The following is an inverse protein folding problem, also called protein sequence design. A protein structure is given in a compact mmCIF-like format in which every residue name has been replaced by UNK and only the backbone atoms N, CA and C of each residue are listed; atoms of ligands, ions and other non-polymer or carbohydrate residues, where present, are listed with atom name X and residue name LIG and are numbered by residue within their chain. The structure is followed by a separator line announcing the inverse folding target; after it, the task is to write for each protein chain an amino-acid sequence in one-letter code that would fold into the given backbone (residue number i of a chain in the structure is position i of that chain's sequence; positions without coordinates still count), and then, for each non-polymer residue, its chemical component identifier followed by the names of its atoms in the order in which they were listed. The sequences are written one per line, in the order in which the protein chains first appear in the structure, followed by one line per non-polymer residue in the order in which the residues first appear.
data_IF_808382316882
#
_entry.id   IF_808382316882
#
_cell.length_a   1.000
_cell.length_b   1.000
_cell.length_c   1.000
_cell.angle_alpha   90.00
_cell.angle_beta   90.00
_cell.angle_gamma   90.00
#
_symmetry.space_group_name_H-M   'P 1'
#
loop_
_entity.id
_entity.type
_entity.pdbx_description
1 polymer ?
#
# COMPACT_ATOMS: atom_id res chain seq x y z
N UNK A 1 11.01 13.27 17.13
CA UNK A 1 11.93 12.40 16.69
C UNK A 1 11.83 11.66 17.55
N UNK A 2 11.94 9.81 16.85
CA UNK A 2 11.03 8.73 17.53
C UNK A 2 12.13 7.62 16.99
N UNK A 3 12.70 7.86 16.32
CA UNK A 3 13.90 6.72 15.70
C UNK A 3 15.27 6.54 16.56
N UNK A 4 15.08 7.43 17.66
CA UNK A 4 16.44 7.60 18.59
C UNK A 4 16.77 6.23 19.65
N UNK A 5 15.83 5.14 19.50
CA UNK A 5 16.21 4.51 20.86
C UNK A 5 15.95 2.97 20.44
N UNK A 6 15.51 2.52 18.58
CA UNK A 6 16.11 1.44 18.73
C UNK A 6 16.68 1.01 16.85
N UNK A 7 18.42 0.66 17.09
CA UNK A 7 19.10 0.61 16.02
C UNK A 7 18.13 -0.64 15.05
N UNK A 8 17.91 -1.59 15.62
CA UNK A 8 17.55 -3.07 15.11
C UNK A 8 16.35 -3.02 14.15
N UNK A 9 15.42 -1.82 14.10
CA UNK A 9 13.91 -1.81 13.65
C UNK A 9 13.76 -0.79 12.47
N UNK A 10 14.56 -0.46 11.51
CA UNK A 10 14.34 0.83 10.65
C UNK A 10 12.67 -0.06 10.14
N UNK A 11 11.53 1.25 10.65
CA UNK A 11 9.98 0.63 10.19
C UNK A 11 10.27 1.31 9.02
N UNK A 12 9.79 0.64 8.12
CA UNK A 12 9.97 1.13 6.20
C UNK A 12 9.26 2.44 6.79
N UNK A 13 9.99 3.21 6.13
CA UNK A 13 9.94 4.94 5.99
C UNK A 13 9.59 5.06 5.00
N UNK A 14 10.11 3.96 3.45
CA UNK A 14 9.47 4.55 2.56
C UNK A 14 8.27 5.00 2.06
N UNK A 15 7.75 6.27 1.24
CA UNK A 15 6.71 6.55 0.88
C UNK A 15 5.91 5.77 -0.06
N UNK A 16 4.99 5.74 -0.83
CA UNK A 16 3.94 5.45 -1.42
C UNK A 16 4.49 5.70 -2.84
N UNK A 17 5.00 7.06 -3.26
CA UNK A 17 5.53 7.33 -4.00
C UNK A 17 6.97 6.50 -4.56
N UNK A 18 7.96 6.19 -3.34
CA UNK A 18 9.66 5.57 -3.92
C UNK A 18 8.49 4.34 -3.42
N UNK A 19 8.03 3.46 -3.57
CA UNK A 19 7.50 2.10 -3.38
C UNK A 19 7.11 2.09 -5.13
N UNK A 20 6.40 2.81 -5.61
CA UNK A 20 5.90 3.11 -6.77
C UNK A 20 7.17 3.62 -8.05
N UNK A 21 8.12 4.09 -7.82
CA UNK A 21 9.41 4.17 -8.50
C UNK A 21 10.38 2.87 -8.54
N UNK A 22 10.07 2.16 -6.99
CA UNK A 22 11.43 1.11 -6.78
C UNK A 22 10.16 0.09 -8.20
N UNK A 23 9.13 -0.14 -8.22
CA UNK A 23 8.17 -1.26 -8.07
C UNK A 23 7.76 -1.37 -9.83
N UNK A 24 8.25 -0.17 -10.23
CA UNK A 24 8.49 0.10 -12.01
C UNK A 24 9.54 0.08 -12.60
N UNK A 25 10.57 0.86 -11.66
CA UNK A 25 12.38 1.46 -12.97
C UNK A 25 12.60 0.13 -12.38
N UNK A 26 12.52 0.10 -10.84
CA UNK A 26 14.13 -0.96 -10.52
C UNK A 26 13.57 -2.66 -10.06
N UNK A 27 15.00 -3.07 -10.44
CA UNK A 27 14.97 -4.28 -9.85
C UNK A 27 15.30 -4.97 -8.17
N UNK A 28 15.13 -5.61 -7.65
CA UNK A 28 15.45 -5.99 -6.26
C UNK A 28 17.12 -6.41 -6.50
N UNK A 29 17.58 -5.55 -5.37
CA UNK A 29 19.48 -5.74 -5.03
C UNK A 29 19.58 -4.72 -4.14
N UNK A 30 20.30 -4.65 -2.78
CA UNK A 30 20.91 -3.58 -2.29
C UNK A 30 21.96 -2.59 -3.09
N UNK A 31 21.92 -1.74 -3.49
CA UNK A 31 22.77 -0.72 -4.15
C UNK A 31 22.59 0.80 -3.73
N UNK A 32 23.87 1.41 -3.60
CA UNK A 32 23.83 2.78 -3.21
C UNK A 32 23.51 3.59 -4.26
N UNK A 33 23.73 3.37 -5.53
CA UNK A 33 23.09 3.69 -6.84
C UNK A 33 21.71 3.50 -7.09
N UNK A 34 21.86 2.08 -7.45
CA UNK A 34 20.10 2.34 -7.08
C UNK A 34 19.23 2.70 -6.03
N UNK A 35 19.80 3.45 -4.95
CA UNK A 35 19.28 4.16 -3.84
C UNK A 35 19.15 5.44 -4.03
N UNK A 36 19.97 6.32 -5.40
CA UNK A 36 20.47 7.13 -5.81
C UNK A 36 19.73 7.55 -6.80
N UNK A 37 19.13 6.40 -7.40
CA UNK A 37 18.26 6.58 -8.78
C UNK A 37 16.88 6.83 -8.05
N UNK A 38 16.33 5.92 -7.04
CA UNK A 38 15.24 5.51 -6.63
C UNK A 38 14.82 7.22 -6.04
N UNK A 39 15.71 7.64 -5.58
CA UNK A 39 15.36 9.21 -5.05
C UNK A 39 15.12 10.04 -6.47
N UNK A 40 15.83 10.01 -7.31
CA UNK A 40 15.53 11.06 -8.26
C UNK A 40 14.24 11.09 -9.21
N UNK A 41 14.32 9.25 -9.36
CA UNK A 41 13.10 8.73 -10.31
C UNK A 41 11.72 8.89 -9.44
N UNK A 42 11.82 9.15 -7.82
CA UNK A 42 10.80 9.55 -7.18
C UNK A 42 10.39 10.63 -7.18
N UNK A 43 11.43 11.81 -7.15
CA UNK A 43 11.00 13.27 -7.08
C UNK A 43 10.93 13.79 -8.53
N UNK A 44 11.20 12.91 -9.67
CA UNK A 44 10.41 12.95 -11.01
C UNK A 44 9.21 12.67 -11.23
N UNK A 45 8.73 11.52 -10.47
CA UNK A 45 7.18 11.25 -10.66
C UNK A 45 6.45 12.14 -9.37
N UNK A 46 7.13 12.93 -8.72
CA UNK A 46 6.32 13.66 -7.67
C UNK A 46 5.96 15.21 -8.63
N UNK A 47 6.73 15.15 -9.01
CA UNK A 47 6.50 16.81 -10.12
C UNK A 47 5.76 16.46 -10.69
N UNK A 48 5.90 15.76 -11.72
CA UNK A 48 4.75 14.94 -13.30
C UNK A 48 3.38 14.65 -12.33
N UNK A 49 3.54 13.42 -11.58
CA UNK A 49 2.65 12.88 -11.60
C UNK A 49 1.74 13.53 -9.99
N UNK A 50 0.12 13.65 -9.90
CA UNK A 50 -0.54 14.24 -9.25
C UNK A 50 -1.00 12.92 -7.92
N UNK A 51 -0.39 12.87 -6.60
CA UNK A 51 -0.86 11.90 -5.61
C UNK A 51 -1.94 10.78 -5.61
N UNK A 52 -2.96 11.55 -6.65
CA UNK A 52 -3.96 10.15 -6.62
C UNK A 52 -3.34 9.57 -7.73
N UNK A 53 -2.80 10.20 -9.22
CA UNK A 53 -2.54 9.19 -9.75
C UNK A 53 -1.60 7.77 -9.36
N UNK A 54 -0.20 8.82 -8.38
CA UNK A 54 0.50 7.65 -7.85
C UNK A 54 0.22 7.13 -7.29
N UNK A 55 -0.93 6.97 -6.35
CA UNK A 55 -1.57 6.10 -5.34
C UNK A 55 -2.64 5.21 -6.39
N UNK A 56 -2.64 5.87 -7.20
CA UNK A 56 -3.79 4.57 -8.75
C UNK A 56 -2.40 3.89 -9.16
N UNK A 57 -1.65 3.98 -9.52
CA UNK A 57 -0.44 3.16 -9.87
C UNK A 57 0.05 2.20 -9.16
N UNK A 58 0.23 2.40 -7.55
CA UNK A 58 0.82 1.79 -7.11
C UNK A 58 -0.16 0.88 -6.93
N UNK A 59 -1.28 1.14 -6.24
CA UNK A 59 -2.20 -0.08 -6.15
C UNK A 59 -2.33 -0.94 -7.50
N UNK A 60 -2.13 -0.38 -8.80
CA UNK A 60 -2.36 -1.16 -10.09
C UNK A 60 -1.18 -2.17 -9.98
N UNK A 61 -0.08 -1.78 -9.61
CA UNK A 61 1.47 -2.14 -9.74
C UNK A 61 1.54 -3.94 -8.31
N UNK A 62 1.26 -3.43 -6.87
CA UNK A 62 1.06 -3.63 -6.08
C UNK A 62 0.84 -5.09 -5.71
N UNK A 63 2.14 -6.25 -5.13
CA UNK A 63 1.09 -7.51 -5.00
C UNK A 63 0.31 -7.80 -4.14
N UNK A 64 -0.88 -8.78 -3.67
CA UNK A 64 -1.90 -8.67 -3.11
C UNK A 64 -2.01 -10.16 -2.36
N UNK A 65 -0.99 -11.02 -3.40
CA UNK A 65 -0.43 -12.29 -3.10
C UNK A 65 0.04 -13.53 -4.34
N UNK A 66 0.62 -14.29 -4.06
CA UNK A 66 1.49 -15.04 -5.07
C UNK A 66 1.00 -14.75 -6.27
N UNK A 67 1.42 -14.18 -7.26
CA UNK A 67 0.96 -13.16 -9.21
C UNK A 67 0.13 -12.77 -9.17
N UNK A 68 -0.72 -12.15 -8.06
CA UNK A 68 -1.54 -11.19 -7.69
C UNK A 68 -1.24 -10.19 -7.68
N UNK A 69 -1.26 -9.39 -8.81
CA UNK A 69 -0.54 -7.89 -8.97
C UNK A 69 -2.32 -7.03 -9.45
N UNK A 70 -2.16 -5.91 -8.35
CA UNK A 70 -3.74 -4.79 -8.47
C UNK A 70 -4.56 -5.11 -7.70
N UNK A 71 -5.03 -4.01 -7.14
CA UNK A 71 -6.02 -4.69 -6.25
C UNK A 71 -7.59 -4.65 -7.36
N UNK A 72 -7.61 -4.33 -8.30
CA UNK A 72 -8.82 -5.12 -9.20
C UNK A 72 -8.78 -6.76 -9.08
N UNK A 73 -7.46 -6.95 -9.64
CA UNK A 73 -7.12 -8.42 -9.50
C UNK A 73 -7.24 -9.39 -8.19
N UNK A 74 -6.74 -8.57 -6.94
CA UNK A 74 -6.85 -9.11 -5.53
C UNK A 74 -8.49 -9.18 -5.37
N UNK A 75 -9.38 -7.85 -6.12
CA UNK A 75 -11.02 -8.18 -5.35
C UNK A 75 -11.61 -9.02 -6.27
N UNK A 76 -11.35 -9.12 -7.67
CA UNK A 76 -12.02 -10.51 -8.42
C UNK A 76 -11.51 -11.53 -7.44
N UNK A 77 -10.25 -11.84 -7.42
CA UNK A 77 -10.13 -13.25 -6.78
C UNK A 77 -10.18 -13.42 -5.59
N UNK A 78 -10.01 -12.65 -4.67
CA UNK A 78 -10.77 -13.04 -3.11
C UNK A 78 -12.12 -12.63 -2.84
N UNK A 79 -13.00 -11.98 -3.50
CA UNK A 79 -14.15 -11.06 -3.21
C UNK A 79 -15.15 -11.23 -4.21
N UNK A 80 -14.56 -11.63 -5.30
CA UNK A 80 -15.25 -11.63 -6.55
C UNK A 80 -16.40 -10.48 -6.75
N UNK A 81 -15.88 -9.57 -6.83
CA UNK A 81 -16.48 -8.41 -7.12
C UNK A 81 -15.22 -7.31 -7.72
N UNK A 82 -15.68 -6.38 -8.03
CA UNK A 82 -14.92 -4.94 -8.58
C UNK A 82 -14.30 -4.54 -7.31
N UNK A 83 -13.06 -4.01 -7.76
CA UNK A 83 -12.28 -2.74 -6.65
C UNK A 83 -13.59 -2.30 -6.19
N UNK A 84 -13.75 -1.48 -7.18
CA UNK A 84 -14.90 -0.25 -6.60
C UNK A 84 -16.02 -0.43 -5.84
N UNK A 85 -16.58 -1.59 -5.51
CA UNK A 85 -17.83 -2.30 -4.52
C UNK A 85 -16.84 -3.44 -3.66
N UNK A 86 -15.93 -2.95 -3.14
CA UNK A 86 -15.37 -3.22 -1.83
C UNK A 86 -15.59 -2.70 -0.64
N UNK A 87 -16.01 -3.29 0.24
CA UNK A 87 -16.13 -3.10 1.76
C UNK A 87 -14.87 -2.41 2.05
N UNK A 88 -15.59 -1.58 3.62
CA UNK A 88 -14.15 -0.71 4.19
C UNK A 88 -13.63 -2.15 4.78
N UNK A 89 -14.10 -2.90 5.25
CA UNK A 89 -13.53 -4.35 5.96
C UNK A 89 -12.65 -4.88 4.52
N UNK A 90 -13.43 -5.33 3.80
CA UNK A 90 -12.35 -5.75 2.73
C UNK A 90 -11.08 -4.92 2.15
N UNK A 91 -11.65 -3.29 2.06
CA UNK A 91 -10.25 -2.75 1.39
C UNK A 91 -9.22 -2.73 2.76
N UNK A 92 -9.58 -2.35 4.00
CA UNK A 92 -8.87 -2.94 5.07
C UNK A 92 -7.96 -4.00 5.24
N UNK A 93 -8.29 -5.74 4.93
CA UNK A 93 -8.32 -6.20 4.76
C UNK A 93 -7.11 -6.65 3.37
N UNK A 94 -6.76 -6.11 2.61
CA UNK A 94 -6.29 -6.26 1.56
C UNK A 94 -5.15 -5.30 1.43
N UNK A 95 -5.34 -4.02 2.63
CA UNK A 95 -4.16 -3.24 2.97
C UNK A 95 -3.16 -3.51 3.81
N UNK A 96 -3.89 -5.03 4.66
CA UNK A 96 -3.25 -5.64 5.77
C UNK A 96 -1.92 -6.35 5.23
N UNK A 97 -2.46 -6.48 3.75
CA UNK A 97 -1.98 -7.60 3.87
C UNK A 97 -0.36 -7.19 2.62
N UNK A 98 -0.23 -5.66 2.07
CA UNK A 98 0.35 -5.50 1.31
C UNK A 98 1.52 -5.43 2.03
N UNK A 99 2.33 -5.49 3.56
CA UNK A 99 3.55 -5.45 3.62
C UNK A 99 4.30 -6.85 3.60
N UNK A 100 3.68 -7.64 3.08
CA UNK A 100 4.15 -9.09 2.64
C UNK A 100 2.81 -9.86 2.52
N UNK A 101 2.89 -9.71 1.05
CA UNK A 101 1.78 -10.30 0.72
C UNK A 101 1.41 -11.92 0.45
N UNK A 102 3.27 -12.53 0.33
CA UNK A 102 3.54 -14.14 0.41
C UNK A 102 3.10 -14.25 1.96
N UNK A 103 3.64 -13.57 2.50
CA UNK A 103 3.12 -14.66 3.66
C UNK A 103 1.69 -13.90 4.59
N UNK A 104 1.16 -12.80 4.16
CA UNK A 104 -0.02 -12.45 4.69
C UNK A 104 -1.33 -12.48 3.61
N UNK A 105 -1.92 -14.00 3.97
CA UNK A 105 -2.96 -14.00 3.11
C UNK A 105 -4.44 -13.39 2.95
N UNK A 106 -5.14 -12.52 2.38
CA UNK A 106 -6.46 -12.08 2.03
C UNK A 106 -7.65 -13.35 2.36
N UNK A 107 -7.26 -14.40 1.77
CA UNK A 107 -8.22 -15.91 1.75
C UNK A 107 -7.94 -16.14 2.65
N UNK A 108 -7.00 -16.42 3.20
CA UNK A 108 -6.91 -17.02 4.79
C UNK A 108 -6.37 -16.41 5.97
N UNK A 109 -6.81 -15.32 6.39
CA UNK A 109 -6.50 -14.33 7.20
C UNK A 109 -5.91 -14.63 8.56
N UNK A 110 -4.27 -14.76 9.19
CA UNK A 110 -4.00 -15.36 10.10
C UNK A 110 -4.81 -14.50 11.41
N UNK A 111 -5.10 -14.65 12.72
CA UNK A 111 -5.20 -13.81 13.67
C UNK A 111 -4.06 -12.58 13.59
N UNK A 112 -3.16 -12.41 13.16
CA UNK A 112 -2.04 -11.24 13.31
C UNK A 112 -2.79 -10.12 12.25
N UNK A 113 -3.30 -10.67 10.60
CA UNK A 113 -3.70 -10.36 9.85
C UNK A 113 -5.51 -9.62 10.19
N UNK A 114 -6.12 -10.00 11.17
CA UNK A 114 -6.91 -9.90 11.48
C UNK A 114 -7.17 -8.79 12.44
N UNK A 115 -6.44 -8.58 13.58
CA UNK A 115 -5.83 -8.02 14.38
C UNK A 115 -5.25 -6.67 13.91
N UNK A 116 -4.46 -6.48 12.76
CA UNK A 116 -4.07 -5.56 11.60
C UNK A 116 -5.38 -4.82 10.87
N UNK A 117 -6.17 -5.87 10.43
CA UNK A 117 -7.20 -5.26 9.69
C UNK A 117 -8.44 -4.53 10.44
N UNK A 118 -8.70 -4.62 11.98
CA UNK A 118 -9.28 -4.13 12.84
C UNK A 118 -8.49 -2.56 13.41
N UNK A 119 -7.22 -2.77 13.21
CA UNK A 119 -6.35 -1.73 13.33
C UNK A 119 -6.35 -0.31 12.36
N UNK A 120 -6.24 -0.57 11.19
CA UNK A 120 -6.61 -0.12 10.06
C UNK A 120 -8.10 0.57 9.99
N UNK A 121 -9.07 -0.44 9.57
CA UNK A 121 -10.25 0.36 10.04
C UNK A 121 -10.51 1.05 11.23
N UNK A 122 -10.27 1.41 12.60
CA UNK A 122 -9.94 2.29 13.53
C UNK A 122 -8.92 3.41 13.06
N UNK A 123 -8.40 3.38 12.41
CA UNK A 123 -7.62 4.34 11.77
C UNK A 123 -8.45 5.33 10.78
N UNK A 124 -9.02 4.33 9.48
CA UNK A 124 -9.77 4.94 8.67
C UNK A 124 -10.92 5.74 9.37
N UNK A 125 -11.76 5.05 10.54
CA UNK A 125 -12.77 5.88 11.37
C UNK A 125 -12.15 7.51 11.65
N UNK A 126 -10.92 7.15 12.71
CA UNK A 126 -10.82 8.41 13.43
C UNK A 126 -9.90 9.38 12.61
N UNK A 127 -10.05 9.08 11.14
CA UNK A 127 -9.45 10.08 9.85
C UNK A 127 -10.84 10.50 9.65
N UNK A 128 -12.37 10.44 10.12
CA UNK A 128 -13.65 10.87 9.68
C UNK A 128 -14.22 9.63 8.71
N UNK A 129 -14.09 8.53 8.75
CA UNK A 129 -14.22 7.55 8.05
C UNK A 129 -14.66 8.04 6.18
N UNK A 130 -15.95 8.03 5.95
CA UNK A 130 -16.42 8.56 4.12
C UNK A 130 -16.49 9.83 4.40
N UNK A 131 -17.03 10.43 5.82
CA UNK A 131 -16.98 11.85 5.75
C UNK A 131 -15.57 12.49 5.29
N UNK A 132 -14.79 12.01 5.61
CA UNK A 132 -13.33 12.59 5.28
C UNK A 132 -12.90 12.49 3.55
N UNK A 133 -13.66 11.33 3.10
CA UNK A 133 -13.02 11.01 2.03
C UNK A 133 -14.48 12.40 0.56
N UNK A 134 -15.53 12.51 0.74
CA UNK A 134 -16.75 13.65 0.75
C UNK A 134 -15.50 15.04 0.88
N UNK A 135 -15.50 15.30 2.24
CA UNK A 135 -14.65 16.41 2.44
C UNK A 135 -13.65 17.16 2.02
N UNK A 136 -13.01 15.79 1.58
CA UNK A 136 -11.49 15.93 0.85
C UNK A 136 -11.87 15.89 -0.77
N UNK A 137 -12.66 15.84 -1.16
CA UNK A 137 -13.01 15.65 -2.78
C UNK A 137 -12.26 14.34 -3.22
N UNK A 138 -11.97 13.36 -2.50
CA UNK A 138 -11.32 11.92 -2.85
C UNK A 138 -12.47 11.01 -3.13
N UNK A 139 -13.20 11.70 -3.65
CA UNK A 139 -14.32 10.14 -4.07
C UNK A 139 -14.55 9.58 -5.21
#
# INVERSE_FOLDING_TARGET
AHNERNESRIRGASTLSQQTAKNLFLWDGRSWVRKGLEAGLTLGIETVWSKKRILTVYLNIAEFGDGIFGVEAAAQRYFHKPASRLSLSEAALLAAVLPNPIRYKANAPSGYVRSRQAWIMRQMRQLGGESFMTRNQLN
#
